data_IF_432809150319
#
_entry.id   IF_432809150319
#
_cell.length_a   1.000
_cell.length_b   1.000
_cell.length_c   1.000
_cell.angle_alpha   90.00
_cell.angle_beta   90.00
_cell.angle_gamma   90.00
#
_symmetry.space_group_name_H-M   'P 1'
#
loop_
_entity.id
_entity.type
_entity.pdbx_description
1 polymer ?
#
# COMPACT_ATOMS: atom_id res chain seq x y z
N UNK A 1 -10.01 7.74 17.17
CA UNK A 1 -9.44 8.71 16.35
C UNK A 1 -7.90 8.01 16.41
N UNK A 2 -6.96 8.28 15.08
CA UNK A 2 -5.97 7.81 14.71
C UNK A 2 -4.91 8.92 15.19
N UNK A 3 -5.13 9.24 15.88
CA UNK A 3 -3.41 10.46 16.53
C UNK A 3 -3.25 9.38 17.96
N UNK A 4 -2.28 8.89 17.73
CA UNK A 4 -1.69 8.37 18.86
C UNK A 4 -1.10 8.82 19.94
N UNK A 5 0.07 10.16 19.11
CA UNK A 5 1.06 10.95 20.14
C UNK A 5 0.17 12.16 19.60
N UNK A 6 -0.39 12.79 20.90
CA UNK A 6 -0.47 14.02 20.71
C UNK A 6 0.48 15.15 21.04
N UNK A 7 0.67 16.24 20.13
CA UNK A 7 1.35 17.35 20.28
C UNK A 7 0.87 18.86 20.70
N UNK A 8 1.41 19.82 21.44
CA UNK A 8 0.97 21.06 21.09
C UNK A 8 1.74 21.80 20.59
N UNK A 9 1.42 23.04 20.67
CA UNK A 9 1.65 24.41 20.11
C UNK A 9 2.82 24.65 20.00
N UNK A 10 3.73 24.70 21.01
CA UNK A 10 4.96 24.98 21.61
C UNK A 10 5.89 24.22 20.54
N UNK A 11 5.62 22.66 20.93
CA UNK A 11 6.20 21.78 20.09
C UNK A 11 6.11 21.27 19.16
N UNK A 12 5.09 21.51 18.40
CA UNK A 12 4.84 22.40 16.44
C UNK A 12 5.87 23.31 16.42
N UNK A 13 5.56 24.22 17.11
CA UNK A 13 6.24 25.60 16.55
C UNK A 13 8.13 24.76 16.38
N UNK A 14 9.03 24.73 18.00
CA UNK A 14 9.72 24.27 17.75
C UNK A 14 10.24 23.17 16.19
N UNK A 15 9.67 22.27 16.39
CA UNK A 15 9.57 21.18 15.03
C UNK A 15 9.60 21.95 13.93
N UNK A 16 8.87 23.41 13.54
CA UNK A 16 8.45 24.00 12.16
C UNK A 16 9.96 24.80 11.97
N UNK A 17 10.36 25.17 13.27
CA UNK A 17 11.69 26.41 13.28
C UNK A 17 12.71 25.89 12.36
N UNK A 18 13.02 24.44 12.20
CA UNK A 18 13.91 23.84 11.68
C UNK A 18 13.34 23.91 10.09
N UNK A 19 12.30 24.30 9.46
CA UNK A 19 12.14 24.40 8.16
C UNK A 19 11.54 25.87 7.60
N UNK A 20 12.61 26.04 6.43
CA UNK A 20 12.13 27.91 5.88
C UNK A 20 10.86 28.04 5.13
N UNK A 21 9.71 27.30 6.13
CA UNK A 21 8.25 28.18 5.95
C UNK A 21 8.04 28.98 6.51
N UNK A 22 6.57 29.51 6.11
CA UNK A 22 5.70 30.57 6.62
C UNK A 22 4.97 29.94 8.36
N UNK A 23 5.22 30.89 9.20
CA UNK A 23 4.67 30.67 10.24
C UNK A 23 3.02 29.59 10.41
N UNK A 24 3.28 28.55 11.20
CA UNK A 24 2.40 27.96 11.30
C UNK A 24 1.04 28.80 11.87
N UNK A 25 -0.17 28.64 11.00
CA UNK A 25 -1.32 29.07 11.16
C UNK A 25 -2.74 28.24 11.79
N UNK A 26 -2.47 27.23 11.37
CA UNK A 26 -3.43 25.88 12.26
C UNK A 26 -2.72 24.91 11.71
N UNK A 27 -3.40 24.01 12.90
CA UNK A 27 -3.05 22.18 12.70
C UNK A 27 -4.04 21.45 13.12
N UNK A 28 -4.13 20.30 12.64
CA UNK A 28 -5.39 19.34 12.81
C UNK A 28 -5.17 18.22 12.83
N UNK A 29 -5.23 17.76 13.92
CA UNK A 29 -5.28 15.98 13.72
C UNK A 29 -5.88 15.07 12.50
N UNK A 30 -5.48 14.30 11.94
CA UNK A 30 -6.17 13.56 10.55
C UNK A 30 -6.76 12.19 11.81
N UNK A 31 -8.09 12.02 11.14
CA UNK A 31 -8.71 10.75 11.87
C UNK A 31 -8.47 9.52 11.11
N UNK A 32 -8.29 9.59 10.10
CA UNK A 32 -7.77 8.49 8.63
C UNK A 32 -6.01 8.04 9.13
N UNK A 33 -5.99 6.60 8.94
CA UNK A 33 -4.80 6.29 9.38
C UNK A 33 -4.74 5.18 10.75
N UNK A 34 -3.79 3.89 10.36
CA UNK A 34 -3.91 3.13 11.34
C UNK A 34 -2.85 2.94 12.30
N UNK A 35 -1.79 3.72 11.93
CA UNK A 35 -0.19 3.07 12.17
C UNK A 35 0.70 4.31 12.83
N UNK A 36 -0.03 5.69 12.01
CA UNK A 36 0.94 7.17 12.70
C UNK A 36 0.22 8.09 12.73
N UNK A 37 0.67 8.79 13.81
CA UNK A 37 -0.07 10.26 13.51
C UNK A 37 0.13 11.06 12.58
N UNK A 38 -0.72 11.45 12.44
CA UNK A 38 -0.68 12.50 10.95
C UNK A 38 -1.64 13.84 11.32
N UNK A 39 -1.07 15.12 10.95
CA UNK A 39 -1.59 16.65 10.93
C UNK A 39 -1.86 16.83 9.79
N UNK A 40 -2.56 17.59 9.68
CA UNK A 40 -2.68 18.78 8.69
C UNK A 40 -2.16 19.98 9.09
N UNK A 41 -0.84 20.29 9.22
CA UNK A 41 -0.45 21.79 8.85
C UNK A 41 -0.30 22.89 7.97
N UNK A 42 -1.13 23.93 8.30
CA UNK A 42 -1.25 24.89 7.43
C UNK A 42 -0.11 26.62 8.03
N UNK A 43 0.14 26.84 7.13
CA UNK A 43 1.19 27.79 7.05
C UNK A 43 0.73 28.98 5.77
N UNK A 44 0.20 29.74 6.01
CA UNK A 44 -0.28 31.28 5.08
C UNK A 44 -1.00 30.03 4.72
N UNK A 45 -0.87 30.43 3.01
CA UNK A 45 -1.52 29.66 2.18
C UNK A 45 -1.20 28.24 1.46
N UNK A 46 -0.46 27.89 1.96
CA UNK A 46 -0.26 26.48 2.06
C UNK A 46 -0.61 25.25 3.26
N UNK A 47 -0.74 24.42 2.15
CA UNK A 47 -0.68 22.98 3.44
C UNK A 47 0.20 21.59 3.34
N UNK A 48 0.65 21.15 4.85
CA UNK A 48 1.41 19.92 4.87
C UNK A 48 0.62 19.27 5.32
N UNK A 49 1.37 17.87 5.00
CA UNK A 49 0.98 16.46 6.28
C UNK A 49 2.26 16.47 7.42
N UNK A 50 1.92 16.49 8.35
CA UNK A 50 3.10 15.53 9.43
C UNK A 50 2.56 14.76 9.72
N UNK A 51 3.41 13.75 9.43
CA UNK A 51 3.39 12.19 10.19
C UNK A 51 4.47 12.71 11.25
N UNK A 52 3.89 11.71 12.53
CA UNK A 52 4.94 11.25 13.35
C UNK A 52 4.46 9.68 13.04
N UNK A 53 5.86 8.99 13.34
CA UNK A 53 6.00 7.41 12.78
C UNK A 53 6.38 6.72 14.24
N UNK A 54 4.68 6.03 14.58
CA UNK A 54 4.48 5.67 16.14
C UNK A 54 5.53 4.23 16.28
N UNK A 55 6.24 4.04 17.33
CA UNK A 55 6.74 2.79 17.45
C UNK A 55 5.47 1.59 18.18
N UNK A 56 4.93 1.21 17.25
CA UNK A 56 3.62 0.42 17.33
C UNK A 56 4.24 -1.14 16.82
N UNK A 57 3.67 -2.02 17.39
CA UNK A 57 4.40 -3.58 16.37
C UNK A 57 3.93 -3.56 15.33
N UNK A 58 2.74 -2.60 14.76
CA UNK A 58 2.55 -2.84 13.42
C UNK A 58 3.09 -2.07 12.37
N UNK A 59 4.02 -1.06 13.08
CA UNK A 59 4.66 0.43 12.77
C UNK A 59 5.34 0.43 11.59
N UNK A 60 5.53 1.46 11.08
CA UNK A 60 6.86 1.77 10.05
C UNK A 60 7.77 0.99 10.79
N UNK A 61 9.09 0.38 10.41
CA UNK A 61 10.47 0.23 11.15
C UNK A 61 11.45 1.58 10.60
N UNK A 62 11.64 2.46 12.09
CA UNK A 62 12.42 3.45 11.42
C UNK A 62 13.60 3.45 10.74
N UNK A 63 14.00 2.48 10.93
CA UNK A 63 15.68 1.93 9.90
C UNK A 63 14.88 2.15 8.20
N UNK A 64 13.79 1.85 8.17
CA UNK A 64 13.38 2.07 6.67
C UNK A 64 13.10 3.48 6.55
N UNK A 65 13.23 4.27 7.28
CA UNK A 65 12.30 5.51 6.88
C UNK A 65 12.93 6.18 5.71
N UNK A 66 14.24 6.30 5.68
CA UNK A 66 15.26 6.58 4.73
C UNK A 66 14.83 6.62 3.33
N UNK A 67 14.77 5.07 3.06
CA UNK A 67 14.18 4.51 1.97
C UNK A 67 13.07 5.19 1.18
N UNK A 68 11.76 5.34 2.40
CA UNK A 68 10.40 5.69 1.70
C UNK A 68 10.45 7.07 1.50
N UNK A 69 11.16 8.04 2.37
CA UNK A 69 11.39 9.34 2.04
C UNK A 69 12.18 9.67 0.65
N UNK A 70 13.13 9.07 0.39
CA UNK A 70 13.89 9.05 -0.89
C UNK A 70 13.40 8.63 -1.73
N UNK A 71 12.39 7.91 -1.98
CA UNK A 71 11.60 6.87 -2.90
C UNK A 71 10.60 7.93 -3.43
N UNK A 72 10.03 8.85 -2.16
CA UNK A 72 9.09 9.69 -2.37
C UNK A 72 9.57 10.81 -3.01
N UNK A 73 10.44 11.02 -2.62
CA UNK A 73 11.69 12.70 -3.38
C UNK A 73 11.81 12.32 -4.64
N UNK A 74 12.26 10.71 -5.44
CA UNK A 74 12.32 10.55 -6.24
C UNK A 74 11.35 10.57 -7.21
N UNK A 75 10.22 9.63 -7.02
CA UNK A 75 9.29 9.79 -7.54
C UNK A 75 8.70 11.07 -8.09
N UNK A 76 8.62 12.05 -7.24
CA UNK A 76 8.00 13.14 -7.54
C UNK A 76 9.16 13.85 -8.27
N UNK A 77 10.75 13.83 -7.96
CA UNK A 77 11.24 14.64 -9.19
C UNK A 77 11.14 13.72 -10.81
N UNK A 78 10.23 12.88 -10.65
CA UNK A 78 10.31 11.88 -11.94
C UNK A 78 8.72 12.26 -12.72
N UNK A 79 8.11 13.19 -11.53
CA UNK A 79 6.93 13.46 -12.20
C UNK A 79 5.76 12.75 -11.85
N UNK A 80 5.56 11.70 -11.14
CA UNK A 80 4.65 11.08 -9.98
C UNK A 80 4.18 12.06 -8.87
N UNK A 81 2.90 11.95 -8.83
CA UNK A 81 2.01 12.83 -8.33
C UNK A 81 2.15 12.28 -6.52
N UNK A 82 3.12 12.53 -5.97
CA UNK A 82 3.23 11.50 -4.73
C UNK A 82 3.45 12.71 -3.40
N UNK A 83 3.07 12.62 -2.14
CA UNK A 83 3.75 13.27 -1.09
C UNK A 83 5.33 13.78 -1.25
N UNK A 84 5.57 15.00 -1.41
CA UNK A 84 7.00 15.25 -1.50
C UNK A 84 7.55 15.64 -0.18
N UNK A 85 8.55 15.17 0.29
CA UNK A 85 9.20 15.41 1.68
C UNK A 85 10.17 16.75 1.95
N UNK A 86 9.12 17.77 2.91
CA UNK A 86 9.80 18.71 2.99
C UNK A 86 11.38 18.99 3.42
N UNK A 87 12.45 19.68 3.28
CA UNK A 87 13.53 19.63 3.23
C UNK A 87 13.45 20.50 4.47
N UNK A 88 14.63 20.36 5.67
CA UNK A 88 15.02 21.27 6.71
C UNK A 88 15.97 21.93 6.39
N UNK A 89 16.36 23.21 7.15
CA UNK A 89 17.61 23.83 6.75
C UNK A 89 19.11 23.21 6.67
N UNK A 90 18.62 22.29 7.88
CA UNK A 90 19.87 21.48 7.58
C UNK A 90 20.64 20.50 6.30
N UNK A 91 19.33 20.67 5.26
CA UNK A 91 19.26 19.54 4.42
C UNK A 91 18.85 17.79 5.13
N UNK A 92 18.40 17.84 5.92
CA UNK A 92 17.56 16.68 6.67
C UNK A 92 16.17 16.59 6.13
N UNK A 93 15.21 15.68 6.02
CA UNK A 93 14.02 15.09 5.62
C UNK A 93 13.14 14.67 6.60
N UNK A 94 14.12 13.85 7.87
CA UNK A 94 13.47 13.63 8.69
C UNK A 94 14.08 14.41 10.04
N UNK A 95 13.02 14.33 10.88
CA UNK A 95 13.19 14.89 12.36
C UNK A 95 13.15 14.54 13.36
N UNK A 96 12.76 15.23 14.67
CA UNK A 96 11.99 14.55 15.53
C UNK A 96 11.04 15.58 16.36
N UNK A 97 10.32 14.75 16.47
CA UNK A 97 8.80 15.41 17.37
C UNK A 97 8.17 14.38 18.19
N UNK A 98 8.24 14.70 19.76
CA UNK A 98 7.58 14.10 20.86
C UNK A 98 8.50 12.65 20.93
N UNK A 99 9.83 12.62 20.95
CA UNK A 99 10.77 11.81 20.83
C UNK A 99 10.52 10.95 19.77
N UNK A 100 9.87 11.03 18.98
CA UNK A 100 9.75 9.28 18.04
C UNK A 100 10.43 10.70 16.42
N UNK A 101 10.67 9.94 15.75
CA UNK A 101 10.75 10.47 14.14
C UNK A 101 9.74 10.78 13.73
N UNK A 102 9.85 12.08 12.86
CA UNK A 102 9.21 12.79 12.07
C UNK A 102 9.12 13.78 11.05
N UNK A 103 8.08 13.83 10.00
CA UNK A 103 8.58 14.32 8.87
C UNK A 103 7.66 15.39 8.38
N UNK A 104 7.58 15.85 7.66
CA UNK A 104 6.90 17.15 7.08
C UNK A 104 6.81 16.59 5.85
N UNK A 105 5.48 16.35 4.82
CA UNK A 105 5.38 16.43 3.42
C UNK A 105 4.38 17.34 2.30
N UNK A 106 4.47 17.53 1.35
CA UNK A 106 3.28 18.39 0.47
C UNK A 106 1.93 17.63 1.07
N UNK A 107 0.84 18.70 0.81
CA UNK A 107 -0.49 18.36 0.89
C UNK A 107 -0.73 17.46 -0.43
N UNK A 108 -1.53 17.14 -0.57
CA UNK A 108 -1.82 16.46 -2.28
C UNK A 108 -3.67 16.66 -1.73
N UNK A 109 -4.53 17.30 -2.96
CA UNK A 109 -5.51 17.55 -3.18
C UNK A 109 -6.03 16.30 -3.98
N UNK A 110 -7.52 16.49 -3.20
CA UNK A 110 -8.29 14.93 -3.99
C UNK A 110 -8.86 14.10 -2.70
N UNK A 111 -9.25 12.75 -3.13
CA UNK A 111 -9.62 11.67 -2.34
C UNK A 111 -9.66 10.69 -2.87
N UNK A 112 -9.58 9.39 -1.48
CA UNK A 112 -9.87 8.32 -2.06
C UNK A 112 -11.31 7.78 -2.79
N UNK A 113 -10.93 6.96 -3.02
CA UNK A 113 -12.75 6.08 -3.82
C UNK A 113 -13.10 4.80 -3.11
N UNK A 114 -13.96 4.40 -2.34
CA UNK A 114 -14.87 3.25 -2.06
C UNK A 114 -15.45 2.65 -3.05
N UNK A 115 -15.96 2.69 -3.69
CA UNK A 115 -16.63 2.06 -4.89
C UNK A 115 -15.89 2.56 -6.55
N UNK A 116 -14.86 2.17 -6.52
CA UNK A 116 -14.29 2.01 -8.07
C UNK A 116 -14.86 2.08 -9.11
N UNK A 117 -14.77 2.94 -10.36
CA UNK A 117 -15.38 2.49 -11.54
C UNK A 117 -14.34 2.21 -12.50
N UNK A 118 -14.89 1.65 -13.98
CA UNK A 118 -13.79 1.03 -14.61
C UNK A 118 -12.72 2.03 -15.15
N UNK A 119 -13.27 3.43 -15.34
CA UNK A 119 -12.40 4.52 -15.68
C UNK A 119 -11.47 5.13 -14.64
N UNK A 120 -11.72 4.85 -13.52
CA UNK A 120 -10.87 5.03 -12.83
C UNK A 120 -9.93 3.63 -12.40
N UNK A 121 -10.16 2.80 -12.45
CA UNK A 121 -9.29 1.37 -12.48
C UNK A 121 -8.48 1.51 -14.02
N UNK A 122 -8.65 1.84 -15.02
CA UNK A 122 -8.05 2.61 -16.21
C UNK A 122 -6.81 3.24 -15.68
N UNK A 123 -7.16 4.63 -15.23
CA UNK A 123 -6.34 5.83 -14.62
C UNK A 123 -5.46 5.28 -13.80
N UNK A 124 -5.86 4.44 -12.69
CA UNK A 124 -4.53 3.64 -11.82
C UNK A 124 -3.63 2.69 -12.50
N UNK A 125 -4.41 1.63 -13.35
CA UNK A 125 -3.49 1.04 -13.60
C UNK A 125 -2.19 1.74 -15.00
N UNK A 126 -2.87 2.76 -15.57
CA UNK A 126 -1.60 3.68 -15.86
C UNK A 126 -0.82 4.34 -15.07
N UNK A 127 -1.50 5.22 -13.58
CA UNK A 127 -0.33 5.46 -12.58
C UNK A 127 0.49 4.46 -12.28
N UNK A 128 0.11 2.95 -11.69
CA UNK A 128 1.04 2.42 -11.59
C UNK A 128 2.07 2.04 -12.39
N UNK A 129 2.06 2.08 -13.80
CA UNK A 129 2.97 1.54 -14.85
C UNK A 129 4.06 2.65 -14.76
N UNK A 130 3.45 4.08 -14.79
CA UNK A 130 4.23 5.51 -14.46
C UNK A 130 5.12 5.37 -13.41
N UNK A 131 4.24 5.14 -12.24
CA UNK A 131 5.34 4.55 -10.99
C UNK A 131 6.28 3.70 -11.22
N UNK A 132 6.11 2.52 -11.79
CA UNK A 132 7.13 1.29 -11.72
C UNK A 132 8.29 2.12 -13.15
N UNK A 133 8.03 2.42 -13.96
CA UNK A 133 8.97 3.55 -14.83
C UNK A 133 10.05 4.75 -14.15
N UNK A 134 9.25 5.45 -13.77
CA UNK A 134 9.63 6.36 -12.89
C UNK A 134 10.71 5.60 -11.53
N UNK A 135 10.48 4.44 -11.18
CA UNK A 135 10.98 4.13 -10.16
C UNK A 135 12.19 2.97 -10.42
N UNK A 136 12.76 3.14 -11.93
CA UNK A 136 13.42 1.80 -12.16
C UNK A 136 15.12 2.31 -12.23
N UNK A 137 15.36 3.47 -11.96
CA UNK A 137 16.53 4.15 -11.74
C UNK A 137 16.99 4.11 -10.08
N UNK A 138 15.60 4.02 -9.01
CA UNK A 138 16.22 4.57 -7.60
C UNK A 138 16.92 3.26 -7.05
N UNK A 139 18.38 4.12 -6.50
CA UNK A 139 19.41 3.49 -6.10
C UNK A 139 19.16 2.77 -5.02
N UNK A 140 18.21 3.29 -4.06
CA UNK A 140 18.08 2.33 -2.70
C UNK A 140 17.24 1.36 -3.38
N UNK A 141 17.36 0.00 -2.07
CA UNK A 141 16.91 -1.29 -1.90
C UNK A 141 15.86 -1.82 -0.59
N UNK A 142 14.87 -2.04 -1.13
CA UNK A 142 14.34 -2.59 0.13
C UNK A 142 13.53 -4.09 -0.14
N UNK A 143 13.90 -5.15 0.77
CA UNK A 143 13.01 -6.76 -0.16
C UNK A 143 11.93 -6.45 1.17
N UNK A 144 10.87 -7.10 -0.14
CA UNK A 144 9.19 -7.58 0.27
C UNK A 144 9.56 -8.29 1.39
N UNK A 145 9.25 -7.61 2.68
CA UNK A 145 9.01 -8.35 3.37
C UNK A 145 7.69 -9.12 4.33
N UNK A 146 6.64 -8.88 2.90
CA UNK A 146 5.51 -9.50 3.32
C UNK A 146 5.10 -10.88 2.07
N UNK A 147 6.16 -11.32 1.62
CA UNK A 147 6.36 -12.16 0.46
C UNK A 147 6.17 -13.45 1.08
N UNK A 148 6.14 -14.70 0.67
CA UNK A 148 5.77 -16.25 1.16
C UNK A 148 5.94 -16.66 2.32
N UNK A 149 7.40 -16.37 2.27
CA UNK A 149 8.12 -16.27 3.93
C UNK A 149 7.05 -15.90 5.25
N UNK A 150 6.71 -14.86 5.07
CA UNK A 150 6.14 -14.02 5.48
C UNK A 150 4.82 -14.95 6.21
N UNK A 151 4.54 -15.42 4.65
CA UNK A 151 2.39 -15.95 4.83
C UNK A 151 3.06 -17.22 5.61
N UNK A 152 3.93 -17.74 5.50
CA UNK A 152 4.41 -19.46 6.42
C UNK A 152 4.30 -18.72 7.75
N UNK A 153 4.76 -18.08 8.01
CA UNK A 153 5.39 -17.54 9.54
C UNK A 153 4.38 -16.85 9.99
N UNK A 154 3.02 -16.11 9.42
CA UNK A 154 1.85 -15.95 10.26
C UNK A 154 1.03 -16.62 10.17
N UNK A 155 0.80 -18.04 9.27
CA UNK A 155 0.12 -19.41 9.33
C UNK A 155 0.45 -19.54 10.81
N UNK A 156 1.87 -20.25 10.62
CA UNK A 156 2.10 -21.26 11.81
C UNK A 156 2.24 -20.84 13.03
N UNK A 157 1.52 -19.21 13.08
CA UNK A 157 1.35 -18.40 14.57
C UNK A 157 -0.41 -18.73 14.90
N UNK A 158 -0.82 -19.20 13.43
CA UNK A 158 -2.47 -18.76 13.34
C UNK A 158 -3.08 -19.97 13.23
N UNK A 159 -2.35 -21.13 12.72
CA UNK A 159 -3.34 -22.16 12.46
C UNK A 159 -4.12 -23.01 13.43
N UNK A 160 -3.64 -22.58 14.48
CA UNK A 160 -4.80 -23.78 15.90
C UNK A 160 -6.42 -22.39 16.17
N UNK A 161 -5.75 -21.82 15.65
CA UNK A 161 -7.07 -20.87 15.92
C UNK A 161 -7.69 -20.37 14.53
N UNK A 162 -7.23 -20.46 13.27
CA UNK A 162 -7.48 -20.40 12.08
C UNK A 162 -9.17 -20.64 11.76
N UNK A 163 -9.96 -21.70 12.27
CA UNK A 163 -10.97 -21.80 12.32
C UNK A 163 -12.43 -21.33 12.87
N UNK A 164 -11.62 -20.36 13.52
CA UNK A 164 -12.70 -19.48 14.87
C UNK A 164 -12.66 -18.22 13.90
N UNK A 165 -12.70 -17.90 12.55
CA UNK A 165 -12.80 -17.44 11.21
C UNK A 165 -13.30 -17.83 10.26
N UNK A 166 -12.79 -19.04 9.68
CA UNK A 166 -14.31 -19.92 9.05
C UNK A 166 -13.28 -21.61 9.24
N UNK A 167 -14.77 -22.42 9.14
CA UNK A 167 -14.52 -23.37 9.24
C UNK A 167 -13.72 -24.60 8.37
N UNK A 168 -12.55 -24.93 8.59
CA UNK A 168 -11.88 -25.46 7.93
C UNK A 168 -10.97 -24.68 6.93
N UNK A 169 -10.48 -23.16 7.34
CA UNK A 169 -9.52 -22.34 6.54
C UNK A 169 -8.17 -22.66 7.08
N UNK A 170 -7.86 -23.35 8.64
CA UNK A 170 -6.58 -23.67 8.54
C UNK A 170 -5.66 -24.57 7.75
N UNK A 171 -6.36 -25.84 7.02
CA UNK A 171 -6.33 -26.91 6.39
C UNK A 171 -6.40 -26.00 4.73
N UNK A 172 -6.84 -25.22 4.72
CA UNK A 172 -7.23 -24.55 3.21
C UNK A 172 -5.81 -23.89 2.97
N UNK A 173 -5.43 -22.79 3.86
CA UNK A 173 -4.35 -22.19 3.75
C UNK A 173 -3.21 -23.08 3.28
N UNK A 174 -2.73 -23.97 4.70
CA UNK A 174 -2.14 -25.09 4.65
C UNK A 174 -1.85 -25.34 2.86
N UNK A 175 -2.78 -26.14 2.20
CA UNK A 175 -2.43 -26.62 1.40
C UNK A 175 -2.35 -25.28 -0.17
N UNK A 176 -3.12 -24.52 -0.15
CA UNK A 176 -2.45 -22.95 -1.10
C UNK A 176 -1.32 -22.53 -1.03
N UNK A 177 -0.83 -22.58 0.82
CA UNK A 177 0.78 -22.10 0.69
C UNK A 177 1.86 -23.21 -0.11
N UNK A 178 1.44 -24.42 -0.14
CA UNK A 178 2.65 -25.37 -0.40
C UNK A 178 2.17 -24.98 -2.17
N UNK A 179 0.93 -24.56 -2.22
CA UNK A 179 1.04 -25.05 -3.72
C UNK A 179 1.90 -23.83 -4.28
N UNK A 180 1.47 -22.37 -3.57
CA UNK A 180 1.78 -21.14 -4.31
C UNK A 180 3.65 -21.16 -3.85
N UNK A 181 4.18 -21.80 -3.33
CA UNK A 181 5.62 -21.79 -2.98
C UNK A 181 6.30 -22.66 -3.73
N UNK A 182 5.59 -23.55 -4.28
CA UNK A 182 5.96 -24.45 -5.31
C UNK A 182 5.74 -24.03 -6.89
N UNK A 183 4.88 -22.74 -7.05
CA UNK A 183 4.60 -22.53 -8.35
C UNK A 183 5.28 -21.08 -8.41
N UNK A 184 5.80 -20.53 -7.27
CA UNK A 184 6.05 -19.36 -7.05
C UNK A 184 7.13 -18.70 -8.40
N UNK A 185 7.03 -17.56 -9.02
CA UNK A 185 7.62 -17.56 -10.17
C UNK A 185 8.88 -16.59 -9.93
N UNK A 186 9.64 -16.81 -10.69
CA UNK A 186 11.59 -16.71 -10.16
C UNK A 186 11.89 -15.75 -11.40
N UNK A 187 12.85 -14.70 -11.97
CA UNK A 187 13.37 -14.07 -12.86
C UNK A 187 12.14 -13.23 -13.67
N UNK A 188 11.46 -12.70 -12.92
CA UNK A 188 10.58 -11.51 -13.72
C UNK A 188 10.91 -10.23 -13.36
N UNK A 189 10.47 -10.06 -14.50
CA UNK A 189 11.24 -7.92 -14.21
C UNK A 189 10.84 -7.22 -12.95
N UNK A 190 11.84 -6.94 -12.28
CA UNK A 190 11.52 -6.74 -10.78
C UNK A 190 11.85 -5.11 -11.04
N UNK A 191 11.52 -4.22 -9.98
CA UNK A 191 11.34 -3.07 -9.46
C UNK A 191 11.12 -2.22 -8.27
N UNK A 192 10.93 -1.04 -8.14
CA UNK A 192 10.38 -0.49 -7.43
C UNK A 192 8.50 -0.80 -7.32
N UNK A 193 7.86 -1.44 -6.28
CA UNK A 193 6.63 -1.67 -6.20
C UNK A 193 6.19 -0.59 -5.18
N UNK A 194 4.74 -0.55 -4.95
CA UNK A 194 4.57 0.67 -4.18
C UNK A 194 3.89 -0.65 -3.07
N UNK A 195 3.17 -2.07 -3.40
CA UNK A 195 2.70 -2.90 -2.31
C UNK A 195 1.55 -3.04 -1.79
N UNK A 196 0.93 -1.95 -1.86
CA UNK A 196 -0.27 -1.38 -0.94
C UNK A 196 -0.90 -0.39 -1.63
N UNK A 197 -1.11 -0.69 -3.17
CA UNK A 197 -2.23 0.53 -4.00
C UNK A 197 -3.43 0.40 -3.89
N UNK A 198 -4.21 0.32 -2.96
CA UNK A 198 -5.57 0.04 -2.78
C UNK A 198 -6.40 1.35 -2.73
N UNK A 199 -7.70 1.11 -2.89
CA UNK A 199 -8.45 2.73 -3.66
C UNK A 199 -8.59 3.49 -2.43
N UNK A 200 -7.99 3.54 -1.48
CA UNK A 200 -7.87 4.81 -0.47
C UNK A 200 -6.65 5.38 -0.22
N UNK A 201 -5.66 5.14 -1.06
CA UNK A 201 -4.00 4.96 -1.42
C UNK A 201 -4.45 6.06 -2.74
N UNK A 202 -5.38 5.59 -3.28
CA UNK A 202 -5.30 6.92 -4.50
C UNK A 202 -6.17 7.93 -4.31
N UNK A 203 -5.51 8.98 -4.56
CA UNK A 203 -6.81 10.23 -4.72
C UNK A 203 -7.06 10.38 -6.04
N UNK A 204 -8.13 10.99 -6.33
CA UNK A 204 -8.78 11.52 -7.36
C UNK A 204 -9.17 13.09 -7.08
N UNK A 205 -8.88 13.80 -8.20
CA UNK A 205 -9.67 15.32 -8.74
C UNK A 205 -10.24 15.12 -9.69
N UNK A 206 -11.66 15.74 -10.00
CA UNK A 206 -12.38 15.24 -11.28
C UNK A 206 -12.56 14.36 -11.77
N UNK A 207 -12.14 13.18 -11.50
CA UNK A 207 -12.34 12.08 -12.08
C UNK A 207 -10.81 11.49 -13.12
N UNK A 208 -9.50 12.46 -12.50
CA UNK A 208 -8.47 12.07 -12.91
C UNK A 208 -7.44 11.49 -11.55
N UNK A 209 -6.78 10.92 -11.48
CA UNK A 209 -5.59 10.37 -10.29
C UNK A 209 -4.96 11.93 -10.23
N UNK A 210 -4.86 12.46 -8.74
CA UNK A 210 -4.53 13.23 -8.61
C UNK A 210 -3.18 13.08 -7.36
N UNK A 211 -3.15 11.67 -6.66
CA UNK A 211 -1.83 11.28 -5.91
C UNK A 211 -1.86 10.07 -5.41
N UNK A 212 -0.99 9.51 -5.47
CA UNK A 212 -0.41 8.33 -4.84
C UNK A 212 -0.15 8.02 -3.60
N UNK A 213 -0.37 7.67 -2.37
CA UNK A 213 -0.15 7.87 -0.76
C UNK A 213 0.12 6.95 -0.87
N UNK A 214 0.87 6.18 0.67
CA UNK A 214 0.75 5.47 1.89
C UNK A 214 2.53 4.36 0.81
N UNK A 215 3.14 4.95 1.00
CA UNK A 215 4.25 4.49 0.47
C UNK A 215 5.26 3.30 1.48
N UNK A 216 4.29 2.99 2.35
CA UNK A 216 5.28 2.42 3.89
C UNK A 216 5.54 1.21 3.66
N UNK A 217 5.13 0.22 2.70
CA UNK A 217 4.91 -0.78 2.32
C UNK A 217 6.12 -0.86 0.70
N UNK A 218 6.20 0.07 0.38
CA UNK A 218 6.91 -0.13 -0.90
C UNK A 218 8.00 -0.74 -0.99
N UNK A 219 8.57 -1.29 -1.92
CA UNK A 219 9.81 -2.44 -1.60
C UNK A 219 10.51 -2.54 -2.59
N UNK A 220 11.52 -3.67 -3.28
CA UNK A 220 11.91 -4.17 -4.50
C UNK A 220 11.61 -5.49 -5.06
N UNK A 221 10.63 -5.58 -5.66
CA UNK A 221 10.32 -7.13 -6.21
C UNK A 221 9.92 -6.91 -7.50
N UNK A 222 8.78 -7.76 -8.22
CA UNK A 222 8.29 -7.99 -9.59
C UNK A 222 6.88 -7.34 -9.60
N UNK A 223 7.32 -6.72 -10.65
CA UNK A 223 6.47 -5.06 -10.93
C UNK A 223 5.18 -5.87 -11.58
N UNK A 224 4.81 -7.14 -11.59
CA UNK A 224 3.69 -8.19 -11.78
C UNK A 224 2.79 -7.87 -10.95
N UNK A 225 3.88 -8.08 -9.56
CA UNK A 225 3.29 -8.46 -8.36
C UNK A 225 2.44 -7.63 -7.31
N UNK A 226 2.98 -6.09 -8.08
CA UNK A 226 1.99 -4.67 -7.40
C UNK A 226 0.87 -4.72 -8.10
N UNK A 227 0.84 -5.26 -9.61
CA UNK A 227 0.00 -5.32 -10.83
C UNK A 227 -1.78 -6.56 -9.94
N UNK A 228 -0.95 -7.76 -9.58
CA UNK A 228 -1.57 -8.41 -8.85
C UNK A 228 -2.37 -8.08 -7.59
N UNK A 229 -1.44 -7.11 -7.17
CA UNK A 229 -2.52 -6.41 -5.56
C UNK A 229 -3.44 -5.84 -5.86
N UNK A 230 -3.39 -4.93 -6.77
CA UNK A 230 -4.59 -4.13 -7.58
C UNK A 230 -5.68 -4.65 -8.20
N UNK A 231 -5.27 -6.17 -8.81
CA UNK A 231 -6.48 -7.18 -9.35
C UNK A 231 -7.68 -7.45 -8.32
N UNK A 232 -6.95 -7.69 -6.77
CA UNK A 232 -7.66 -7.91 -5.42
C UNK A 232 -8.12 -6.60 -5.07
N UNK A 233 -7.72 -5.90 -4.79
CA UNK A 233 -7.74 -4.63 -4.69
C UNK A 233 -9.25 -3.93 -5.13
N UNK A 234 -9.29 -3.52 -6.61
CA UNK A 234 -9.63 -2.39 -6.95
C UNK A 234 -10.90 -3.40 -8.10
N UNK A 235 -10.78 -5.00 -8.11
CA UNK A 235 -11.10 -5.75 -9.35
C UNK A 235 -12.39 -6.84 -8.19
N UNK A 236 -12.74 -6.29 -7.53
CA UNK A 236 -14.08 -7.02 -6.44
C UNK A 236 -14.78 -6.14 -5.98
N UNK A 237 -15.83 -6.56 -6.21
CA UNK A 237 -17.33 -5.81 -5.31
C UNK A 237 -17.25 -5.63 -3.82
N UNK A 238 -17.98 -5.14 -3.62
CA UNK A 238 -18.58 -5.07 -1.87
C UNK A 238 -18.64 -6.30 -1.18
N UNK A 239 -19.32 -7.66 -2.10
CA UNK A 239 -20.25 -8.75 -1.83
C UNK A 239 -19.02 -10.10 -1.94
N UNK A 240 -17.69 -9.56 -2.85
CA UNK A 240 -16.25 -10.48 -3.21
C UNK A 240 -16.89 -10.54 -4.33
N UNK A 241 -17.66 -10.68 -5.48
CA UNK A 241 -17.37 -10.92 -6.76
C UNK A 241 -16.80 -10.50 -7.27
N UNK A 242 -15.92 -10.81 -8.46
CA UNK A 242 -14.82 -10.24 -9.47
C UNK A 242 -15.83 -9.65 -10.57
N UNK A 243 -14.82 -8.64 -10.79
CA UNK A 243 -15.75 -7.75 -11.84
C UNK A 243 -14.86 -7.80 -12.75
N UNK A 244 -14.82 -8.63 -13.82
CA UNK A 244 -13.84 -8.81 -15.23
C UNK A 244 -13.92 -7.50 -16.06
N UNK A 245 -14.60 -6.31 -16.09
CA UNK A 245 -14.72 -5.01 -16.60
C UNK A 245 -13.85 -3.87 -15.68
N UNK A 246 -14.30 -4.19 -14.29
CA UNK A 246 -12.68 -3.67 -14.11
C UNK A 246 -11.30 -3.64 -13.85
N UNK A 247 -11.60 -5.27 -13.97
CA UNK A 247 -9.86 -5.76 -14.40
C UNK A 247 -9.21 -5.62 -15.66
N UNK A 248 -10.08 -5.45 -16.88
CA UNK A 248 -9.63 -5.37 -18.18
C UNK A 248 -9.24 -4.16 -18.58
N UNK A 249 -10.05 -3.11 -17.50
CA UNK A 249 -9.92 -1.53 -17.44
C UNK A 249 -8.32 -1.10 -17.06
N UNK A 250 -8.57 -2.08 -15.97
CA UNK A 250 -7.28 -1.92 -15.06
C UNK A 250 -5.79 -2.17 -16.00
N UNK A 251 -5.89 -3.52 -16.24
CA UNK A 251 -5.12 -4.36 -17.22
C UNK A 251 -4.46 -3.52 -18.24
N UNK A 252 -5.72 -3.02 -19.30
CA UNK A 252 -5.67 -1.77 -19.95
C UNK A 252 -4.45 -0.88 -19.71
N UNK A 253 -5.12 -0.24 -18.98
CA UNK A 253 -4.49 0.99 -18.71
C UNK A 253 -3.05 0.69 -18.10
N UNK A 254 -2.54 -0.26 -17.39
CA UNK A 254 -0.98 -0.60 -17.00
C UNK A 254 -0.31 -0.80 -18.62
N UNK A 255 -0.98 -1.78 -19.27
CA UNK A 255 -0.13 -1.60 -20.66
C UNK A 255 0.22 -0.87 -21.25
N UNK A 256 -1.26 0.40 -21.62
CA UNK A 256 -0.64 0.97 -22.21
C UNK A 256 0.61 2.41 -21.93
N UNK A 257 1.13 2.34 -20.95
CA UNK A 257 2.23 2.66 -20.85
C UNK A 257 3.51 1.30 -20.47
N UNK A 258 3.20 0.57 -19.74
CA UNK A 258 4.17 -0.67 -19.89
C UNK A 258 3.77 -1.22 -19.93
N UNK A 259 3.93 -2.29 -21.18
CA UNK A 259 3.68 -3.85 -22.01
C UNK A 259 4.02 -4.76 -20.94
N UNK A 260 3.31 -5.33 -20.67
CA UNK A 260 4.43 -6.67 -19.72
C UNK A 260 4.66 -7.44 -20.79
N UNK A 261 5.63 -8.89 -20.47
CA UNK A 261 6.18 -9.95 -21.07
C UNK A 261 5.16 -10.64 -20.80
N UNK A 262 5.65 -11.92 -22.23
CA UNK A 262 4.22 -13.23 -21.93
C UNK A 262 4.55 -14.05 -20.80
N UNK A 263 6.02 -14.09 -19.68
CA UNK A 263 5.99 -14.44 -18.48
C UNK A 263 5.56 -13.94 -17.57
N UNK A 264 5.42 -12.57 -17.77
CA UNK A 264 4.49 -11.54 -16.43
C UNK A 264 3.04 -11.82 -16.23
N UNK A 265 3.20 -12.35 -18.38
CA UNK A 265 0.88 -12.35 -18.24
C UNK A 265 0.89 -13.96 -17.77
N UNK A 266 1.76 -14.64 -18.50
CA UNK A 266 2.30 -16.16 -17.66
C UNK A 266 1.76 -16.63 -16.04
N UNK A 267 2.30 -15.29 -15.32
CA UNK A 267 2.55 -15.50 -13.77
C UNK A 267 0.82 -14.67 -13.31
N UNK A 268 0.44 -13.97 -13.69
CA UNK A 268 -0.30 -13.22 -13.01
C UNK A 268 -1.23 -14.03 -12.60
N UNK A 269 -1.84 -15.20 -12.49
CA UNK A 269 -2.57 -15.80 -11.92
C UNK A 269 -2.51 -16.52 -10.44
N UNK A 270 -0.99 -16.71 -10.59
CA UNK A 270 -0.46 -17.32 -9.62
C UNK A 270 0.01 -16.03 -8.73
N UNK A 271 0.30 -15.05 -9.07
CA UNK A 271 0.92 -13.52 -8.11
C UNK A 271 -0.67 -12.83 -7.88
N UNK A 272 -1.33 -12.84 -8.30
CA UNK A 272 -2.84 -12.69 -7.70
C UNK A 272 -3.50 -13.51 -6.54
N UNK A 273 -3.15 -14.78 -6.79
CA UNK A 273 -3.40 -15.65 -5.34
C UNK A 273 -2.20 -15.43 -4.55
N UNK A 274 -1.09 -15.62 -4.96
CA UNK A 274 -0.09 -15.01 -3.52
C UNK A 274 -0.79 -13.55 -3.15
N UNK A 275 -0.99 -12.53 -3.59
CA UNK A 275 -1.37 -11.02 -3.39
C UNK A 275 -2.71 -11.68 -2.21
N UNK A 276 -4.07 -12.13 -2.70
CA UNK A 276 -4.52 -12.83 -1.81
C UNK A 276 -4.63 -13.87 -0.98
N UNK A 277 -3.35 -14.44 -0.85
CA UNK A 277 -2.70 -15.26 0.40
C UNK A 277 -2.04 -14.13 1.46
N UNK A 278 -1.44 -12.99 0.77
CA UNK A 278 -0.57 -12.14 1.63
C UNK A 278 -1.82 -11.28 2.59
N UNK A 279 -2.50 -10.89 1.68
CA UNK A 279 -4.12 -10.07 2.61
C UNK A 279 -4.43 -11.15 3.81
N UNK A 280 -4.99 -12.42 3.31
CA UNK A 280 -5.19 -12.98 3.81
C UNK A 280 -4.84 -13.64 5.53
N UNK A 281 -3.51 -14.12 5.26
CA UNK A 281 -2.66 -14.72 6.21
C UNK A 281 -2.60 -12.91 7.44
N UNK A 282 -2.05 -12.58 6.89
CA UNK A 282 -2.16 -10.87 7.74
C UNK A 282 -3.12 -10.53 8.38
N UNK A 283 -4.10 -10.40 8.00
CA UNK A 283 -5.80 -9.69 8.30
C UNK A 283 -5.98 -11.04 9.32
N UNK A 284 -5.94 -12.41 8.88
CA UNK A 284 -6.38 -13.60 10.17
C UNK A 284 -5.19 -13.37 11.26
N UNK A 285 -3.80 -13.08 11.11
CA UNK A 285 -2.96 -12.70 12.52
C UNK A 285 -3.94 -11.38 13.09
N UNK A 286 -3.82 -10.45 12.81
CA UNK A 286 -4.19 -9.21 13.12
C UNK A 286 -5.67 -9.55 13.94
N UNK A 287 -6.60 -10.14 13.11
CA UNK A 287 -7.91 -10.75 13.52
C UNK A 287 -8.10 -11.50 15.14
N UNK A 288 -7.12 -12.59 14.97
CA UNK A 288 -6.73 -13.36 16.13
C UNK A 288 -6.12 -12.56 17.55
N UNK A 289 -5.05 -11.41 17.20
CA UNK A 289 -4.78 -11.03 18.04
C UNK A 289 -4.99 -9.40 18.25
N UNK A 290 -5.86 -9.30 18.07
CA UNK A 290 -6.52 -7.70 18.44
C UNK A 290 -6.43 -7.61 19.48
N UNK A 291 -5.45 -6.16 20.26
CA UNK A 291 -5.64 -6.10 21.95
C UNK A 291 -7.13 -5.78 22.13
N UNK A 292 -7.53 -5.83 23.46
CA UNK A 292 -9.01 -5.66 23.99
C UNK A 292 -9.61 -4.50 23.64
N UNK A 293 -8.22 -3.16 23.66
CA UNK A 293 -8.22 -1.93 23.85
C UNK A 293 -7.71 -1.23 22.51
N UNK A 294 -7.72 -2.28 21.22
CA UNK A 294 -7.79 -1.72 20.30
C UNK A 294 -8.42 -0.66 19.74
N UNK A 295 -8.25 0.23 19.26
CA UNK A 295 -8.77 1.71 18.75
C UNK A 295 -9.77 1.29 17.55
N UNK A 296 -8.61 0.12 16.53
CA UNK A 296 -9.18 -0.21 15.02
C UNK A 296 -9.77 -1.50 14.77
N UNK A 297 -10.94 -1.51 14.10
CA UNK A 297 -11.54 -3.16 14.42
C UNK A 297 -10.77 -3.76 13.23
N UNK A 298 -9.92 -5.03 13.13
CA UNK A 298 -9.44 -5.77 12.06
C UNK A 298 -10.06 -6.13 10.98
N UNK A 299 -9.69 -6.10 9.71
CA UNK A 299 -10.36 -6.43 8.52
C UNK A 299 -10.60 -7.56 8.83
N UNK A 300 -11.71 -8.14 8.03
CA UNK A 300 -12.32 -9.48 8.09
C UNK A 300 -11.42 -10.29 6.89
N UNK A 301 -10.52 -11.83 7.29
CA UNK A 301 -10.22 -12.05 6.62
C UNK A 301 -10.79 -13.07 5.54
N UNK A 302 -12.16 -13.34 5.50
CA UNK A 302 -12.75 -14.09 5.04
C UNK A 302 -13.00 -13.61 4.10
N UNK A 303 -13.03 -11.93 3.57
CA UNK A 303 -12.88 -11.53 1.86
C UNK A 303 -11.48 -11.75 1.18
N UNK A 304 -11.00 -12.23 1.90
CA UNK A 304 -9.33 -12.40 1.29
C UNK A 304 -9.24 -14.11 0.94
N UNK A 305 -10.12 -15.19 1.40
CA UNK A 305 -10.50 -16.17 1.38
C UNK A 305 -10.86 -16.61 0.11
N UNK A 306 -12.20 -15.59 0.58
CA UNK A 306 -13.24 -15.75 -0.98
C UNK A 306 -12.58 -14.86 -2.37
N UNK A 307 -11.86 -14.03 -2.46
CA UNK A 307 -10.96 -13.78 -3.08
C UNK A 307 -9.76 -14.94 -3.41
N UNK A 308 -9.22 -15.63 -2.94
CA UNK A 308 -8.10 -16.48 -2.86
C UNK A 308 -8.63 -17.82 -3.57
N UNK A 309 -9.90 -18.03 -3.03
CA UNK A 309 -11.00 -19.66 -3.72
C UNK A 309 -10.94 -19.01 -5.07
N UNK A 310 -11.15 -17.67 -5.73
CA UNK A 310 -11.84 -17.12 -7.21
C UNK A 310 -10.13 -17.23 -7.78
N UNK A 311 -9.38 -16.73 -7.35
CA UNK A 311 -7.90 -16.98 -7.94
C UNK A 311 -7.20 -18.80 -8.15
N UNK A 312 -7.76 -19.21 -7.14
CA UNK A 312 -7.43 -21.09 -7.62
C UNK A 312 -7.93 -21.24 -8.53
N UNK A 313 -9.22 -21.04 -9.63
CA UNK A 313 -9.83 -21.51 -10.49
C UNK A 313 -9.72 -20.57 -11.53
N UNK A 314 -8.72 -19.68 -11.69
CA UNK A 314 -8.43 -18.76 -12.64
C UNK A 314 -7.12 -19.55 -12.95
N UNK A 315 -6.97 -19.96 -14.15
CA UNK A 315 -6.32 -20.79 -15.21
C UNK A 315 -5.16 -19.79 -16.06
N UNK A 316 -5.90 -18.53 -16.41
CA UNK A 316 -4.81 -17.55 -17.61
C UNK A 316 -5.67 -16.54 -17.10
N UNK A 317 -4.25 -15.58 -18.03
CA UNK A 317 -4.58 -13.89 -17.89
C UNK A 317 -5.82 -13.37 -18.43
N UNK A 318 -6.13 -13.91 -19.20
CA UNK A 318 -7.84 -13.88 -20.15
C UNK A 318 -8.83 -13.67 -19.42
N UNK A 319 -8.87 -15.00 -18.47
CA UNK A 319 -10.16 -15.10 -17.13
C UNK A 319 -9.84 -13.66 -16.65
N UNK A 320 -9.08 -12.71 -16.56
CA UNK A 320 -9.08 -11.47 -15.51
C UNK A 320 -9.56 -10.48 -17.13
N UNK A 321 -9.54 -10.61 -18.35
CA UNK A 321 -9.90 -10.06 -19.02
C UNK A 321 -9.06 -9.26 -19.89
N UNK A 322 -7.78 -9.75 -20.02
CA UNK A 322 -6.62 -9.72 -20.65
C UNK A 322 -6.50 -10.30 -22.33
N UNK A 323 -6.62 -9.69 -23.25
CA UNK A 323 -7.25 -9.96 -24.85
C UNK A 323 -5.88 -10.54 -25.00
N UNK A 324 -5.43 -11.46 -25.90
CA UNK A 324 -4.02 -11.81 -26.45
C UNK A 324 -3.63 -11.11 -27.23
#
# INVERSE_FOLDING_TARGET
MAVFTQINDTQLAEFMADYALANVTAFKGIAAGVQNSNFIVETGDEKYILTIYEDTATGVNPDDLPYFLGLMQHLAAHGINCPTPIMQKNGNILGQLAERPAALVSFLPGRGTVTPKPQQCRAVGAALAELHLAGADFEMRRVNRQGPDNWRKLYEKSQDSADEASPGLADFIGQELQRLETAWPQGLPEGVIHADLFPDNVFFDKGEVSGLIDFYFACHDMLAYDLAIMLNAWCFEADVNFNITKARALLAGYQSVRPMSAEEIEALPILAAGAAMRFLTTRLYDWLNQPEDALVVPKNPVDYLRRLRFHRHVTSAADYGLES
#
